data_IF_371006477512
#
_entry.id   IF_371006477512
#
_cell.length_a   1.000
_cell.length_b   1.000
_cell.length_c   1.000
_cell.angle_alpha   90.00
_cell.angle_beta   90.00
_cell.angle_gamma   90.00
#
_symmetry.space_group_name_H-M   'P 1'
#
loop_
_entity.id
_entity.type
_entity.pdbx_description
1 polymer ?
#
# COMPACT_ATOMS: atom_id res chain seq x y z
N UNK A 1 17.12 13.24 15.92
CA UNK A 1 15.61 13.35 15.50
C UNK A 1 15.42 13.84 13.65
N UNK A 2 14.38 13.34 13.39
CA UNK A 2 13.78 13.62 12.33
C UNK A 2 14.25 14.27 11.10
N UNK A 3 14.86 13.74 9.97
CA UNK A 3 15.58 13.61 8.99
C UNK A 3 14.30 14.56 8.28
N UNK A 4 13.59 15.52 7.90
CA UNK A 4 12.48 15.84 7.12
C UNK A 4 12.82 15.81 5.79
N UNK A 5 12.87 14.98 5.37
CA UNK A 5 13.02 15.05 3.83
C UNK A 5 11.64 15.02 3.03
N UNK A 6 11.80 15.98 2.46
CA UNK A 6 10.23 16.91 2.02
C UNK A 6 10.15 15.94 0.62
N UNK A 7 10.75 15.00 0.49
CA UNK A 7 10.61 13.59 -0.76
C UNK A 7 8.88 13.56 -0.17
N UNK A 8 8.07 13.70 -0.84
CA UNK A 8 6.87 12.85 -1.54
C UNK A 8 7.18 11.39 -1.15
N UNK A 9 6.89 10.78 -0.05
CA UNK A 9 7.07 9.18 -0.19
C UNK A 9 5.95 8.78 -1.02
N UNK A 10 7.03 8.01 -2.14
CA UNK A 10 5.93 7.83 -3.25
C UNK A 10 5.14 6.51 -2.57
N UNK A 11 3.50 6.71 -2.93
CA UNK A 11 2.27 5.92 -2.25
C UNK A 11 3.10 4.15 -2.78
N UNK A 12 2.65 3.78 -1.37
CA UNK A 12 2.78 2.68 -1.56
C UNK A 12 1.53 1.65 -3.25
N UNK A 13 2.10 0.67 -3.65
CA UNK A 13 1.66 -0.05 -4.79
C UNK A 13 0.17 -0.05 -4.34
N UNK A 14 -0.75 -0.38 -3.41
CA UNK A 14 -1.71 -0.18 -2.93
C UNK A 14 -2.32 0.82 -3.09
N UNK A 15 -1.56 2.15 -2.50
CA UNK A 15 -2.80 3.15 -2.84
C UNK A 15 -2.27 3.67 -3.99
N UNK A 16 -1.36 3.55 -4.52
CA UNK A 16 -1.04 3.65 -6.27
C UNK A 16 -2.00 3.78 -7.22
N UNK A 17 -2.00 1.50 -6.68
CA UNK A 17 -3.14 1.08 -7.85
C UNK A 17 -4.87 1.89 -7.46
N UNK A 18 -4.87 1.48 -6.16
CA UNK A 18 -6.14 2.33 -5.47
C UNK A 18 -6.73 3.67 -6.10
N UNK A 19 -5.41 4.83 -6.32
CA UNK A 19 -5.92 5.98 -6.87
C UNK A 19 -6.32 6.95 -5.30
N UNK A 20 -5.48 6.30 -4.17
CA UNK A 20 -5.90 7.55 -2.84
C UNK A 20 -4.63 7.67 -2.49
N UNK A 21 -5.02 8.50 -1.37
CA UNK A 21 -3.45 9.15 -0.76
C UNK A 21 -2.93 8.01 0.08
N UNK A 22 -1.65 7.98 -0.27
CA UNK A 22 -1.07 7.37 0.94
C UNK A 22 -0.20 7.86 2.18
N UNK A 23 -0.81 7.13 3.38
CA UNK A 23 -0.64 8.41 4.88
C UNK A 23 0.07 7.26 5.64
N UNK A 24 0.75 8.08 6.22
CA UNK A 24 1.54 7.40 7.44
C UNK A 24 1.54 6.16 7.92
N UNK A 25 0.12 5.88 7.98
CA UNK A 25 -0.68 4.81 9.03
C UNK A 25 -1.27 3.93 7.66
N UNK A 26 -1.12 3.73 6.52
CA UNK A 26 -1.37 2.74 5.80
C UNK A 26 -1.13 1.19 5.90
N UNK A 27 -1.86 0.69 6.56
CA UNK A 27 -2.04 -0.75 6.29
C UNK A 27 -1.11 -1.80 5.40
N UNK A 28 -1.63 -1.32 4.08
CA UNK A 28 -0.64 -1.64 3.21
C UNK A 28 0.92 -1.53 2.67
N UNK A 29 1.39 -0.37 3.38
CA UNK A 29 2.31 0.34 3.01
C UNK A 29 3.74 -0.79 3.92
N UNK A 30 3.51 -1.24 4.60
CA UNK A 30 5.11 -2.52 4.75
C UNK A 30 4.97 -3.94 4.30
N UNK A 31 3.61 -4.22 3.61
CA UNK A 31 3.56 -5.37 2.48
C UNK A 31 3.64 -5.27 1.03
N UNK A 32 3.35 -3.76 0.52
CA UNK A 32 3.53 -3.38 -1.05
C UNK A 32 4.16 -2.29 -0.81
N UNK A 33 5.30 -2.23 -1.10
CA UNK A 33 6.43 -1.17 -1.49
C UNK A 33 5.75 -1.16 -3.09
N UNK A 34 6.51 0.45 -2.92
CA UNK A 34 6.37 1.36 -4.38
C UNK A 34 7.03 0.40 -5.52
N UNK A 35 8.32 -0.24 -5.02
CA UNK A 35 9.03 -0.87 -6.30
C UNK A 35 8.82 -2.40 -6.86
N UNK A 36 7.15 -2.77 -6.25
CA UNK A 36 6.50 -4.19 -6.54
C UNK A 36 5.30 -3.77 -6.92
N UNK A 37 4.69 -2.93 -7.90
CA UNK A 37 3.28 -2.44 -8.59
C UNK A 37 3.04 -4.12 -8.80
N UNK A 38 3.36 -4.92 -8.85
CA UNK A 38 3.01 -6.31 -9.26
C UNK A 38 2.20 -7.47 -8.50
N UNK A 39 3.07 -7.01 -7.59
CA UNK A 39 2.38 -7.74 -5.99
C UNK A 39 0.85 -7.75 -6.09
N UNK A 40 0.89 -6.34 -5.95
CA UNK A 40 -0.53 -5.74 -5.18
C UNK A 40 -1.46 -5.95 -6.33
N UNK A 41 -1.11 -6.18 -7.67
CA UNK A 41 -2.00 -6.43 -8.83
C UNK A 41 -2.40 -7.70 -8.70
N UNK A 42 -1.47 -8.87 -8.36
CA UNK A 42 -1.67 -10.26 -8.26
C UNK A 42 -3.00 -10.82 -6.96
N UNK A 43 -2.15 -9.71 -5.98
CA UNK A 43 -3.21 -10.54 -4.93
C UNK A 43 -4.71 -9.52 -5.03
N UNK A 44 -4.88 -8.56 -5.53
CA UNK A 44 -6.16 -7.70 -6.28
C UNK A 44 -6.60 -8.56 -6.87
N UNK A 45 -6.10 -9.39 -8.31
CA UNK A 45 -6.81 -10.40 -8.94
C UNK A 45 -7.21 -11.52 -8.19
N UNK A 46 -6.58 -11.87 -7.21
CA UNK A 46 -7.07 -13.27 -6.86
C UNK A 46 -8.25 -12.95 -5.32
N UNK A 47 -7.96 -11.95 -4.34
CA UNK A 47 -8.70 -11.95 -3.30
C UNK A 47 -9.95 -10.38 -3.88
N UNK A 48 -9.67 -9.35 -4.59
CA UNK A 48 -10.19 -8.06 -4.67
C UNK A 48 -9.96 -7.73 -3.35
N UNK A 49 -10.03 -6.36 -3.83
CA UNK A 49 -9.38 -4.86 -2.77
C UNK A 49 -10.35 -5.42 -1.44
N UNK A 50 -11.39 -5.64 -1.65
CA UNK A 50 -12.26 -5.56 -0.21
C UNK A 50 -11.67 -7.40 0.95
N UNK A 51 -11.20 -7.86 0.30
CA UNK A 51 -10.78 -9.02 1.03
C UNK A 51 -9.17 -8.97 1.52
N UNK A 52 -8.85 -8.08 0.66
CA UNK A 52 -7.12 -7.63 1.21
C UNK A 52 -7.12 -7.10 2.53
N UNK A 53 -8.03 -5.90 2.39
CA UNK A 53 -8.52 -4.87 3.74
C UNK A 53 -8.54 -5.33 4.56
N UNK A 54 -9.72 -7.18 4.93
CA UNK A 54 -10.12 -7.64 5.25
C UNK A 54 -9.35 -8.07 6.15
N UNK A 55 -8.68 -9.20 5.25
CA UNK A 55 -7.48 -10.20 5.64
C UNK A 55 -6.12 -9.56 6.51
N UNK A 56 -5.78 -8.12 6.25
CA UNK A 56 -4.48 -7.19 6.81
C UNK A 56 -4.88 -7.04 7.76
N UNK A 57 -6.57 -6.83 8.30
CA UNK A 57 -7.28 -5.76 9.75
C UNK A 57 -7.32 -7.21 10.69
N UNK A 58 -7.17 -8.51 10.23
CA UNK A 58 -7.73 -9.84 11.07
C UNK A 58 -6.37 -10.50 11.47
N UNK A 59 -5.06 -9.86 11.34
CA UNK A 59 -3.99 -9.89 11.58
C UNK A 59 -3.27 -8.98 12.77
#
# INVERSE_FOLDING_TARGET
MSSSSSYSNPPCAACKFLRRKCLPSCIFAPYFPPEEPIKFTIVHKVFGASNISKLLNEI
#
